data_IF_864495869779
#
_entry.id   IF_864495869779
#
_cell.length_a   1.000
_cell.length_b   1.000
_cell.length_c   1.000
_cell.angle_alpha   90.00
_cell.angle_beta   90.00
_cell.angle_gamma   90.00
#
_symmetry.space_group_name_H-M   'P 1'
#
loop_
_entity.id
_entity.type
_entity.pdbx_description
1 polymer ?
#
# COMPACT_ATOMS: atom_id res chain seq x y z
N UNK A 1 -16.47 6.03 8.37
CA UNK A 1 -16.33 6.39 9.96
C UNK A 1 -15.10 6.69 10.24
N UNK A 2 -15.14 7.69 11.12
CA UNK A 2 -13.85 8.96 11.24
C UNK A 2 -13.91 8.32 12.69
N UNK A 3 -12.51 7.83 12.93
CA UNK A 3 -12.06 8.03 14.33
C UNK A 3 -10.96 9.28 14.83
N UNK A 4 -11.86 10.43 15.74
CA UNK A 4 -10.72 11.25 16.12
C UNK A 4 -9.56 10.86 16.94
N UNK A 5 -8.18 11.24 17.04
CA UNK A 5 -7.57 11.00 17.68
C UNK A 5 -7.68 11.69 19.22
N UNK A 6 -7.74 10.73 20.26
CA UNK A 6 -7.28 11.39 21.67
C UNK A 6 -6.28 12.47 21.54
N UNK A 7 -6.19 13.24 22.91
CA UNK A 7 -4.85 13.98 23.13
C UNK A 7 -3.57 13.45 23.27
N UNK A 8 -3.93 12.30 23.95
CA UNK A 8 -2.95 11.66 24.17
C UNK A 8 -1.94 10.75 22.94
N UNK A 9 -3.07 10.00 22.63
CA UNK A 9 -2.94 9.75 20.82
C UNK A 9 -1.60 11.03 19.75
N UNK A 10 -2.22 12.04 20.00
CA UNK A 10 -2.25 12.77 19.64
C UNK A 10 -0.78 13.39 19.68
N UNK A 11 -0.48 13.19 21.34
CA UNK A 11 0.59 13.58 21.59
C UNK A 11 2.31 12.63 20.96
N UNK A 12 1.81 11.26 20.92
CA UNK A 12 2.54 9.87 20.40
C UNK A 12 2.92 10.29 18.88
N UNK A 13 1.64 10.86 18.07
CA UNK A 13 2.11 11.66 16.99
C UNK A 13 2.87 12.47 16.64
N UNK A 14 3.05 13.35 17.49
CA UNK A 14 3.54 14.73 17.50
C UNK A 14 5.04 14.27 18.13
N UNK A 15 5.42 13.30 18.96
CA UNK A 15 7.19 12.90 18.92
C UNK A 15 7.37 12.17 17.90
N UNK A 16 6.57 11.68 17.19
CA UNK A 16 7.26 10.12 16.08
C UNK A 16 7.85 11.02 14.78
N UNK A 17 7.76 12.10 15.02
CA UNK A 17 8.50 13.02 14.25
C UNK A 17 9.00 12.72 12.72
N UNK A 18 7.84 11.97 12.05
CA UNK A 18 8.00 11.34 10.98
C UNK A 18 8.53 9.65 10.60
N UNK A 19 8.14 8.95 11.69
CA UNK A 19 8.14 7.64 11.48
C UNK A 19 6.75 6.95 11.85
N UNK A 20 6.92 6.03 11.27
CA UNK A 20 5.34 5.37 11.04
C UNK A 20 4.88 4.91 12.36
N UNK A 21 3.87 5.39 12.77
CA UNK A 21 2.86 4.82 13.76
C UNK A 21 2.77 3.34 13.81
N UNK A 22 3.37 2.41 14.75
CA UNK A 22 2.73 1.00 14.92
C UNK A 22 1.82 1.06 16.14
N UNK A 23 0.33 0.44 15.39
CA UNK A 23 -0.41 0.00 16.73
C UNK A 23 -0.76 -1.13 16.64
N UNK A 24 -0.49 -1.96 18.14
CA UNK A 24 -1.00 -3.07 18.04
C UNK A 24 -2.09 -3.49 18.84
N UNK A 25 -2.97 -4.22 18.30
CA UNK A 25 -4.00 -4.50 19.13
C UNK A 25 -3.85 -5.65 19.82
N UNK A 26 -4.14 -5.52 21.18
CA UNK A 26 -4.03 -6.07 22.32
C UNK A 26 -4.51 -7.89 22.17
N UNK A 27 -5.69 -7.41 21.61
CA UNK A 27 -6.69 -8.75 21.46
C UNK A 27 -6.35 -9.87 20.59
N UNK A 28 -5.89 -9.36 19.22
CA UNK A 28 -5.46 -10.30 18.05
C UNK A 28 -3.90 -10.25 18.17
N UNK A 29 -3.26 -9.15 18.82
CA UNK A 29 -1.85 -9.16 18.42
C UNK A 29 -1.66 -8.90 16.62
N UNK A 30 -2.54 -8.30 16.07
CA UNK A 30 -2.86 -7.63 14.79
C UNK A 30 -1.66 -6.45 15.48
N UNK A 31 -1.20 -5.59 13.89
CA UNK A 31 -0.22 -4.97 14.27
C UNK A 31 -0.30 -4.01 12.80
N UNK A 32 -1.30 -2.49 12.96
CA UNK A 32 -1.67 -1.44 11.59
C UNK A 32 -0.68 -0.73 11.73
N UNK A 33 -0.51 0.17 10.97
CA UNK A 33 0.20 1.03 10.42
C UNK A 33 -0.71 2.66 10.16
N UNK A 34 -0.35 3.35 11.15
CA UNK A 34 -0.56 5.07 11.12
C UNK A 34 -0.06 5.29 9.81
N UNK A 35 -0.57 6.06 8.62
CA UNK A 35 -0.03 6.50 7.54
C UNK A 35 -0.74 7.56 7.75
N UNK A 36 -0.83 9.07 7.46
CA UNK A 36 -1.10 10.28 6.99
C UNK A 36 -1.81 10.42 5.79
N UNK A 37 -2.81 10.65 5.57
CA UNK A 37 -3.95 10.46 4.34
C UNK A 37 -3.01 11.21 2.92
N UNK A 38 -2.59 12.24 3.13
CA UNK A 38 -1.81 12.29 1.71
C UNK A 38 -0.59 11.38 1.51
N UNK A 39 -0.15 10.80 2.65
CA UNK A 39 1.09 10.04 1.84
C UNK A 39 0.44 8.77 1.73
N UNK A 40 -0.56 8.17 2.05
CA UNK A 40 -1.33 7.23 1.71
C UNK A 40 -2.00 7.21 0.36
N UNK A 41 -2.66 7.77 -0.34
CA UNK A 41 -3.31 8.12 -1.64
C UNK A 41 -1.78 8.02 -2.34
N UNK A 42 -0.19 8.86 -1.92
CA UNK A 42 0.45 8.92 -3.10
C UNK A 42 1.19 7.21 -2.95
N UNK A 43 0.97 6.58 -2.18
CA UNK A 43 1.40 5.09 -1.81
C UNK A 43 0.39 4.47 -2.37
N UNK A 44 -0.65 4.90 -2.47
CA UNK A 44 -1.97 4.08 -3.36
C UNK A 44 -1.76 4.42 -5.15
N UNK A 45 -1.50 5.10 -5.68
CA UNK A 45 -1.05 5.61 -7.02
C UNK A 45 -0.20 4.97 -7.02
N UNK A 46 0.83 4.84 -6.77
CA UNK A 46 2.34 3.85 -7.01
C UNK A 46 1.80 2.78 -7.47
N UNK A 47 0.97 2.14 -5.88
CA UNK A 47 0.85 0.83 -5.94
C UNK A 47 -0.15 0.20 -6.74
N UNK A 48 -1.21 1.29 -7.40
CA UNK A 48 -1.67 0.66 -8.53
C UNK A 48 -1.26 1.16 -9.87
N UNK A 49 -0.33 1.51 -9.92
CA UNK A 49 0.81 1.69 -11.30
C UNK A 49 1.87 0.85 -10.88
N UNK A 50 2.05 0.35 -9.88
CA UNK A 50 3.33 -1.37 -10.38
C UNK A 50 1.98 -2.33 -10.56
N UNK A 51 0.86 -2.78 -10.28
CA UNK A 51 0.18 -3.53 -10.19
C UNK A 51 -0.55 -3.56 -11.76
N UNK A 52 -0.77 -2.32 -12.58
CA UNK A 52 -0.86 -2.04 -13.97
C UNK A 52 0.40 -2.58 -14.72
N UNK A 53 1.70 -2.31 -14.20
CA UNK A 53 2.80 -2.53 -14.86
C UNK A 53 3.01 -4.23 -14.92
N UNK A 54 2.95 -4.76 -13.97
CA UNK A 54 2.51 -6.58 -13.71
C UNK A 54 1.75 -7.26 -14.11
N UNK A 55 0.58 -6.49 -14.45
CA UNK A 55 -0.59 -6.69 -15.64
C UNK A 55 -0.43 -6.62 -16.99
N UNK A 56 0.47 -5.72 -17.64
CA UNK A 56 0.88 -5.32 -18.78
C UNK A 56 2.08 -6.13 -18.96
N UNK A 57 3.11 -6.42 -17.75
CA UNK A 57 3.83 -7.69 -18.51
C UNK A 57 3.47 -8.96 -18.73
N UNK A 58 2.17 -9.40 -17.85
CA UNK A 58 2.17 -10.24 -18.06
C UNK A 58 1.03 -10.80 -19.11
N UNK A 59 0.43 -10.07 -20.06
CA UNK A 59 -0.25 -9.95 -20.88
C UNK A 59 0.83 -9.94 -21.97
N UNK A 60 1.67 -9.05 -21.97
CA UNK A 60 2.66 -8.89 -22.84
C UNK A 60 3.40 -10.25 -22.93
N UNK A 61 4.00 -10.84 -22.12
CA UNK A 61 4.35 -12.45 -22.04
C UNK A 61 3.55 -13.57 -22.48
N UNK A 62 2.25 -13.20 -22.63
CA UNK A 62 1.30 -14.11 -22.87
C UNK A 62 1.05 -14.10 -24.06
N UNK A 63 0.97 -12.71 -24.77
CA UNK A 63 0.84 -12.80 -26.47
C UNK A 63 2.19 -12.85 -27.15
N UNK A 64 3.75 -13.01 -26.30
CA UNK A 64 4.73 -13.18 -27.19
C UNK A 64 5.01 -14.62 -27.81
N UNK A 65 3.69 -15.52 -26.30
CA UNK A 65 4.09 -16.95 -26.47
C UNK A 65 3.08 -17.39 -27.59
N UNK A 66 1.96 -16.52 -27.84
CA UNK A 66 1.21 -17.31 -28.88
C UNK A 66 1.92 -16.37 -30.21
N UNK A 67 3.02 -15.75 -30.55
CA UNK A 67 3.20 -15.26 -31.77
C UNK A 67 4.32 -16.24 -31.93
N UNK A 68 5.10 -17.02 -30.54
CA UNK A 68 6.21 -18.07 -31.15
C UNK A 68 5.60 -19.38 -31.17
N UNK A 69 4.06 -19.35 -31.28
CA UNK A 69 3.44 -20.89 -31.95
C UNK A 69 3.06 -20.90 -33.11
N UNK A 70 2.71 -19.65 -34.05
CA UNK A 70 2.22 -19.19 -35.04
C UNK A 70 3.25 -18.88 -35.87
N UNK A 71 4.31 -19.82 -36.34
CA UNK A 71 5.26 -19.98 -37.29
C UNK A 71 4.95 -21.74 -38.28
N UNK A 72 4.70 -21.32 -39.05
CA UNK A 72 4.30 -22.92 -40.30
C UNK A 72 5.78 -23.26 -40.55
#
# INVERSE_FOLDING_TARGET
>A
MDITLSPEQQRVLDQSAGHLIHVTDPRTRASYLLIPAEQYEGIREALEEERVQKVVHSVGMKNAVSRAGEDP
#
